data_IF_859689115823
#
_entry.id   IF_859689115823
#
_cell.length_a   1.000
_cell.length_b   1.000
_cell.length_c   1.000
_cell.angle_alpha   90.00
_cell.angle_beta   90.00
_cell.angle_gamma   90.00
#
_symmetry.space_group_name_H-M   'P 1'
#
loop_
_entity.id
_entity.type
_entity.pdbx_description
1 polymer ?
#
# COMPACT_ATOMS: atom_id res chain seq x y z
N UNK A 1 5.49 -4.33 2.79
CA UNK A 1 4.18 -4.10 3.53
C UNK A 1 3.50 -3.96 2.45
N UNK A 2 2.20 -4.10 3.23
CA UNK A 2 0.59 -4.43 2.57
C UNK A 2 -0.33 -3.42 3.57
N UNK A 3 -1.11 -2.98 3.20
CA UNK A 3 -2.09 -2.28 4.14
C UNK A 3 -3.10 -1.83 3.38
N UNK A 4 -3.88 -1.10 4.08
CA UNK A 4 -4.82 -0.07 4.22
C UNK A 4 -5.56 0.41 5.47
N UNK A 5 -6.24 1.50 5.10
CA UNK A 5 -6.62 2.28 6.38
C UNK A 5 -8.22 1.48 6.76
N UNK A 6 -8.84 0.96 8.16
CA UNK A 6 -9.55 0.44 8.54
C UNK A 6 -10.71 1.56 9.01
N UNK A 7 -10.45 2.75 9.92
CA UNK A 7 -11.39 3.76 9.55
C UNK A 7 -12.09 4.49 8.48
N UNK A 8 -13.55 4.66 9.15
CA UNK A 8 -14.25 5.33 8.07
C UNK A 8 -14.89 6.94 8.74
N UNK A 9 -15.64 7.90 7.70
CA UNK A 9 -16.42 8.77 8.28
C UNK A 9 -17.34 8.29 8.86
N UNK A 10 -18.02 8.97 10.55
CA UNK A 10 -19.17 9.15 10.37
C UNK A 10 -20.20 9.26 10.13
N UNK A 11 -21.02 8.12 10.39
CA UNK A 11 -22.27 7.50 9.58
C UNK A 11 -21.93 6.70 8.00
N UNK A 12 -20.80 6.50 7.51
CA UNK A 12 -20.38 5.87 6.83
C UNK A 12 -20.40 4.15 7.12
N UNK A 13 -20.35 3.27 6.48
CA UNK A 13 -20.01 2.08 6.29
C UNK A 13 -18.98 1.52 6.57
N UNK A 14 -18.27 2.18 6.33
CA UNK A 14 -16.51 1.72 5.80
C UNK A 14 -16.35 0.55 5.19
N UNK A 15 -17.51 -0.04 3.81
CA UNK A 15 -17.36 -1.09 3.96
C UNK A 15 -16.20 -1.26 2.21
N UNK A 16 -16.77 0.18 1.25
CA UNK A 16 -15.89 -0.03 0.08
C UNK A 16 -14.56 1.11 0.84
N UNK A 17 -14.81 2.11 1.18
CA UNK A 17 -13.60 3.12 1.69
C UNK A 17 -13.77 2.65 3.42
N UNK A 18 -13.03 1.91 4.24
CA UNK A 18 -12.05 1.14 3.13
C UNK A 18 -11.97 -0.42 4.00
N UNK A 19 -12.79 -0.77 3.99
CA UNK A 19 -12.91 -1.92 4.19
C UNK A 19 -12.55 -3.17 3.13
N UNK A 20 -13.10 -2.47 2.06
CA UNK A 20 -12.11 -3.63 0.88
C UNK A 20 -11.12 -3.38 0.70
N UNK A 21 -10.37 -2.48 0.71
CA UNK A 21 -8.27 -2.60 0.63
C UNK A 21 -8.61 -3.35 2.18
N UNK A 22 -8.67 -3.65 2.89
CA UNK A 22 -8.73 -4.01 4.50
C UNK A 22 -8.79 -5.57 3.76
N UNK A 23 -9.81 -5.97 3.35
CA UNK A 23 -9.94 -7.77 3.14
C UNK A 23 -9.08 -8.11 2.22
N UNK A 24 -8.84 -7.27 0.53
CA UNK A 24 -8.21 -7.69 0.03
C UNK A 24 -6.57 -8.06 0.66
N UNK A 25 -5.68 -6.72 1.12
CA UNK A 25 -4.70 -7.25 1.75
C UNK A 25 -4.54 -8.34 2.96
N UNK A 26 -5.47 -8.68 3.66
CA UNK A 26 -5.29 -9.80 4.56
C UNK A 26 -5.52 -10.86 3.27
N UNK A 27 -6.55 -11.37 2.55
CA UNK A 27 -6.93 -12.39 1.88
C UNK A 27 -5.47 -12.66 1.14
N UNK A 28 -4.53 -11.51 0.31
CA UNK A 28 -3.63 -11.86 -0.15
C UNK A 28 -2.94 -12.84 0.87
N UNK A 29 -2.27 -12.30 2.45
CA UNK A 29 -1.94 -13.17 3.02
C UNK A 29 -2.60 -14.92 3.46
N UNK A 30 -3.45 -14.71 3.30
CA UNK A 30 -4.37 -15.76 3.62
C UNK A 30 -3.85 -16.77 2.54
N UNK A 31 -4.29 -16.09 1.52
CA UNK A 31 -3.43 -17.34 0.31
C UNK A 31 -2.45 -17.82 0.57
N UNK A 32 -1.59 -16.70 0.20
CA UNK A 32 0.19 -16.98 0.39
C UNK A 32 -0.07 -18.18 1.50
N UNK A 33 -0.65 -18.23 2.78
CA UNK A 33 -0.41 -19.43 4.00
C UNK A 33 -0.75 -20.84 3.32
N UNK A 34 -2.25 -20.48 2.72
CA UNK A 34 -2.91 -21.66 2.58
C UNK A 34 -1.97 -22.47 1.33
N UNK A 35 -1.47 -21.53 0.48
CA UNK A 35 -0.50 -22.26 -0.66
C UNK A 35 1.06 -22.62 -0.05
N UNK A 36 1.49 -22.27 1.00
CA UNK A 36 2.63 -22.84 1.93
C UNK A 36 3.43 -22.42 1.53
N UNK A 37 3.78 -21.01 0.98
CA UNK A 37 4.93 -19.97 0.21
C UNK A 37 5.30 -20.05 1.72
N UNK A 38 6.43 -20.01 1.59
CA UNK A 38 7.64 -19.87 2.61
C UNK A 38 8.54 -18.21 1.76
N UNK A 39 8.29 -16.86 2.33
CA UNK A 39 9.05 -15.76 1.61
C UNK A 39 9.85 -15.87 2.08
N UNK A 40 11.16 -15.26 1.44
CA UNK A 40 12.32 -15.23 1.96
C UNK A 40 12.47 -13.52 3.12
N UNK A 41 11.42 -13.17 2.39
CA UNK A 41 11.51 -11.83 3.42
C UNK A 41 10.05 -11.63 4.18
N UNK A 42 10.02 -11.26 5.40
CA UNK A 42 8.66 -10.99 6.00
C UNK A 42 7.57 -9.99 5.44
N UNK A 43 6.50 -10.80 5.46
CA UNK A 43 5.62 -9.82 4.71
C UNK A 43 4.57 -9.25 6.00
N UNK A 44 4.46 -7.94 6.53
CA UNK A 44 3.97 -7.47 7.24
C UNK A 44 2.51 -6.72 6.79
N UNK A 45 1.33 -6.66 7.09
CA UNK A 45 0.06 -5.84 6.94
C UNK A 45 0.10 -4.82 7.95
N UNK A 46 -0.30 -3.91 7.50
CA UNK A 46 -0.88 -2.96 8.18
C UNK A 46 -2.63 -2.43 8.17
N UNK A 47 -3.17 -2.43 9.21
CA UNK A 47 -4.64 -1.69 8.83
C UNK A 47 -4.30 0.08 9.78
N UNK A 48 -4.34 1.21 8.83
CA UNK A 48 -4.21 1.82 9.91
C UNK A 48 -5.72 2.42 10.29
N UNK A 49 -5.44 3.33 11.21
CA UNK A 49 -6.41 4.56 11.80
C UNK A 49 -6.34 5.63 11.94
N UNK A 50 -7.34 6.67 11.43
CA UNK A 50 -7.20 7.84 10.99
C UNK A 50 -6.74 8.54 10.05
N UNK A 51 -7.01 7.56 8.90
CA UNK A 51 -6.53 7.70 7.47
C UNK A 51 -7.99 9.14 6.97
N UNK A 52 -9.01 9.36 7.28
CA UNK A 52 -9.34 10.11 7.05
C UNK A 52 -9.11 11.34 7.83
N UNK A 53 -8.98 11.22 8.57
CA UNK A 53 -8.96 12.92 9.22
C UNK A 53 -7.16 13.04 8.95
N UNK A 54 -6.40 12.43 8.27
CA UNK A 54 -5.15 12.69 8.14
C UNK A 54 -3.95 11.98 8.14
N UNK A 55 -4.08 10.77 7.66
CA UNK A 55 -2.98 9.73 7.44
C UNK A 55 -2.45 9.64 9.32
N UNK A 56 -3.07 9.82 10.53
CA UNK A 56 -2.53 9.42 12.00
C UNK A 56 -1.74 8.26 11.71
N UNK A 57 -2.37 7.29 11.27
CA UNK A 57 -2.14 6.21 11.86
C UNK A 57 -0.26 5.43 10.98
N UNK A 58 -0.56 5.45 9.90
CA UNK A 58 0.40 5.41 8.69
C UNK A 58 1.61 6.66 9.05
N UNK A 59 1.25 7.98 9.39
CA UNK A 59 2.29 8.91 9.37
C UNK A 59 2.94 8.68 11.17
N UNK A 60 2.20 8.34 11.72
CA UNK A 60 2.97 7.86 13.64
C UNK A 60 3.56 6.92 13.16
N UNK A 61 3.12 5.89 12.81
CA UNK A 61 4.04 4.25 12.92
C UNK A 61 5.70 4.51 11.84
N UNK A 62 5.31 5.25 10.40
CA UNK A 62 6.56 5.60 9.58
C UNK A 62 7.76 6.66 10.59
N UNK A 63 6.54 7.52 11.27
CA UNK A 63 7.92 8.61 12.11
C UNK A 63 8.17 7.35 13.72
N UNK A 64 7.61 6.92 14.11
CA UNK A 64 8.54 6.27 14.94
C UNK A 64 9.15 5.20 14.54
N UNK A 65 8.93 4.37 13.34
CA UNK A 65 10.19 3.13 13.25
C UNK A 65 10.94 3.48 12.02
N UNK A 66 10.81 4.47 10.99
CA UNK A 66 11.56 4.84 9.97
C UNK A 66 12.07 5.33 9.72
N UNK A 67 11.40 7.14 10.36
CA UNK A 67 11.73 8.27 10.15
C UNK A 67 11.05 9.44 10.54
N UNK A 68 11.55 10.70 10.50
CA UNK A 68 10.69 11.48 10.66
C UNK A 68 10.60 12.37 9.74
N UNK A 69 9.72 12.76 8.49
CA UNK A 69 9.77 13.39 7.05
C UNK A 69 10.32 14.62 7.23
N UNK A 70 10.27 15.39 8.48
CA UNK A 70 10.35 16.89 8.80
C UNK A 70 12.11 17.07 9.02
N UNK A 71 12.36 16.47 9.38
CA UNK A 71 14.11 16.63 9.46
C UNK A 71 15.16 14.92 8.76
N UNK A 72 14.38 14.43 8.20
CA UNK A 72 14.67 13.64 7.73
C UNK A 72 16.06 12.57 8.19
N UNK A 73 15.57 12.63 9.68
CA UNK A 73 15.94 11.67 10.26
C UNK A 73 15.40 10.39 10.25
N UNK A 74 16.59 9.59 9.65
CA UNK A 74 15.79 7.93 9.45
C UNK A 74 16.40 7.35 9.92
N UNK A 75 15.94 6.02 10.51
CA UNK A 75 16.04 4.70 11.62
C UNK A 75 16.78 3.80 10.27
N UNK A 76 17.32 2.54 11.38
CA UNK A 76 18.26 1.46 10.90
C UNK A 76 16.66 0.59 10.22
N UNK A 77 15.30 0.72 10.60
CA UNK A 77 14.26 0.06 10.29
C UNK A 77 14.33 0.57 8.87
N UNK A 78 14.32 1.48 8.60
CA UNK A 78 13.72 2.03 7.35
C UNK A 78 14.56 1.58 6.03
N UNK A 79 15.90 1.20 5.73
CA UNK A 79 16.26 0.54 4.96
C UNK A 79 15.93 -1.13 4.80
N UNK A 80 15.70 -1.95 5.81
CA UNK A 80 14.94 -2.65 5.81
C UNK A 80 13.30 -3.32 5.40
N UNK A 81 12.76 -2.18 4.92
CA UNK A 81 11.29 -2.17 4.07
C UNK A 81 11.71 -1.49 2.50
N UNK A 82 11.08 -3.18 1.67
CA UNK A 82 11.27 -2.71 0.28
C UNK A 82 10.73 -1.81 -0.17
N UNK A 83 9.25 -1.80 0.42
CA UNK A 83 8.10 -1.20 -0.18
C UNK A 83 6.65 -1.54 0.19
N UNK A 84 6.03 -0.40 0.25
CA UNK A 84 4.04 -0.44 1.03
C UNK A 84 3.82 -0.67 -0.12
N UNK A 85 2.84 -1.17 -0.03
CA UNK A 85 1.42 -1.52 -0.99
C UNK A 85 0.57 -1.31 -0.56
N UNK A 86 -0.47 -0.36 -1.17
CA UNK A 86 -1.51 0.64 -0.29
C UNK A 86 -3.06 -0.10 -1.12
N UNK A 87 -3.95 -0.15 -0.77
CA UNK A 87 -5.50 -0.48 -1.67
C UNK A 87 -6.50 0.44 -0.98
N UNK A 88 -6.72 1.39 -1.79
CA UNK A 88 -7.48 2.60 -0.84
C UNK A 88 -8.40 3.28 -2.09
N UNK A 89 -8.59 2.73 -3.35
CA UNK A 89 -9.26 3.04 -4.04
C UNK A 89 -10.69 2.63 -4.79
N UNK A 90 -11.49 2.26 -3.78
CA UNK A 90 -12.30 1.68 -3.79
C UNK A 90 -13.02 0.89 -4.28
N UNK A 91 -14.40 0.88 -5.53
CA UNK A 91 -14.90 -0.65 -5.74
C UNK A 91 -14.32 -1.34 -7.45
N UNK A 92 -14.37 -2.55 -7.13
CA UNK A 92 -14.54 -3.31 -8.53
C UNK A 92 -12.74 -4.05 -9.09
N UNK A 93 -13.02 -4.18 -10.02
CA UNK A 93 -11.43 -5.00 -10.42
C UNK A 93 -9.94 -3.86 -10.06
N UNK A 94 -8.87 -4.80 -9.55
CA UNK A 94 -8.02 -3.83 -9.66
C UNK A 94 -7.65 -4.13 -11.38
N UNK A 95 -7.14 -2.83 -11.82
CA UNK A 95 -7.31 -2.69 -13.03
C UNK A 95 -5.40 -2.30 -13.59
N UNK A 96 -4.73 -1.74 -12.30
CA UNK A 96 -3.34 -1.00 -12.68
C UNK A 96 -2.95 -0.77 -11.60
N UNK A 97 -1.87 0.21 -11.99
CA UNK A 97 -1.29 0.70 -10.85
C UNK A 97 -0.81 2.03 -10.88
N UNK A 98 -0.15 2.99 -10.06
CA UNK A 98 0.17 4.58 -9.70
C UNK A 98 1.42 4.22 -9.20
N UNK A 99 2.39 4.88 -9.87
CA UNK A 99 3.91 4.30 -9.54
C UNK A 99 4.17 5.35 -8.75
N UNK A 100 3.97 6.27 -8.28
CA UNK A 100 4.12 7.60 -7.60
C UNK A 100 5.27 8.35 -8.23
N UNK A 101 5.33 8.47 -10.03
CA UNK A 101 6.69 8.82 -10.13
C UNK A 101 7.68 8.10 -10.45
N UNK A 102 7.64 6.69 -9.95
CA UNK A 102 8.50 6.39 -9.84
C UNK A 102 8.92 5.33 -11.23
N UNK A 103 9.78 5.63 -11.88
CA UNK A 103 9.61 5.18 -13.63
C UNK A 103 10.58 3.61 -13.49
N UNK A 104 11.30 3.46 -12.60
CA UNK A 104 12.59 2.02 -12.39
C UNK A 104 11.49 0.76 -11.90
N UNK A 105 10.24 0.97 -11.32
CA UNK A 105 9.55 0.17 -11.26
C UNK A 105 8.70 -0.20 -12.63
N UNK A 106 8.39 0.42 -13.32
CA UNK A 106 7.04 0.58 -14.19
C UNK A 106 7.38 -1.14 -14.67
N UNK A 107 8.34 -1.50 -15.23
CA UNK A 107 8.55 -2.70 -16.02
C UNK A 107 8.43 -4.06 -15.41
N UNK A 108 8.26 -4.01 -13.71
CA UNK A 108 8.12 -4.77 -12.98
C UNK A 108 6.67 -5.00 -12.99
N UNK A 109 6.20 -3.61 -12.65
CA UNK A 109 4.59 -4.04 -12.54
C UNK A 109 4.03 -4.17 -13.64
N UNK A 110 4.60 -3.69 -15.00
CA UNK A 110 3.94 -4.57 -15.87
C UNK A 110 3.85 -6.26 -16.68
N UNK A 111 4.79 -6.35 -16.27
CA UNK A 111 5.26 -8.02 -15.60
C UNK A 111 4.21 -8.55 -14.81
N UNK A 112 3.90 -7.97 -14.01
CA UNK A 112 3.20 -8.50 -13.02
C UNK A 112 2.20 -8.72 -13.00
N UNK A 113 1.37 -7.08 -13.39
CA UNK A 113 -0.07 -7.48 -14.21
C UNK A 113 -0.63 -7.74 -15.14
N UNK A 114 0.23 -8.77 -16.33
CA UNK A 114 0.11 -9.28 -17.46
C UNK A 114 -0.02 -10.27 -17.19
N UNK A 115 0.17 -11.07 -16.08
CA UNK A 115 -0.17 -12.14 -15.54
C UNK A 115 -1.70 -12.53 -15.33
N UNK A 116 -2.21 -11.35 -15.04
CA UNK A 116 -3.68 -11.14 -14.39
C UNK A 116 -4.27 -10.30 -15.35
N UNK A 117 -4.48 -10.69 -17.01
CA UNK A 117 -4.57 -9.85 -17.73
C UNK A 117 -6.40 -10.27 -18.34
N UNK A 118 -6.29 -11.63 -17.98
CA UNK A 118 -7.65 -12.21 -17.94
C UNK A 118 -8.47 -11.96 -17.19
N UNK A 119 -7.89 -11.65 -15.60
CA UNK A 119 -8.95 -10.94 -15.00
C UNK A 119 -9.20 -9.26 -14.62
N UNK A 120 -8.87 -8.97 -16.23
CA UNK A 120 -9.07 -7.45 -16.21
C UNK A 120 -7.78 -6.25 -16.03
N UNK A 121 -6.67 -6.68 -14.95
CA UNK A 121 -5.30 -6.38 -14.82
C UNK A 121 -4.37 -5.64 -16.04
N UNK A 122 -4.94 -4.87 -16.99
CA UNK A 122 -4.35 -5.06 -18.02
C UNK A 122 -4.88 -3.35 -18.25
N UNK A 123 -4.84 -2.08 -17.26
CA UNK A 123 -5.58 -1.14 -17.30
C UNK A 123 -4.48 -0.07 -17.14
N UNK A 124 -3.41 -0.46 -16.99
CA UNK A 124 -2.27 0.26 -17.83
C UNK A 124 -1.58 0.18 -16.16
N UNK A 125 0.11 0.57 -15.97
CA UNK A 125 1.06 1.66 -15.10
C UNK A 125 1.57 2.72 -15.23
N UNK A 126 0.94 3.09 -14.90
CA UNK A 126 0.91 5.00 -14.97
C UNK A 126 2.01 5.92 -13.99
N UNK A 127 2.56 6.10 -14.43
CA UNK A 127 3.70 7.08 -13.86
C UNK A 127 3.37 8.28 -12.91
N UNK A 128 1.71 8.73 -13.13
CA UNK A 128 0.61 9.75 -12.13
C UNK A 128 0.87 9.00 -10.98
N UNK A 129 1.27 10.61 -9.50
CA UNK A 129 0.86 9.89 -8.28
C UNK A 129 -0.84 10.11 -8.04
N UNK A 130 -1.00 8.84 -7.05
CA UNK A 130 -2.04 8.82 -6.32
C UNK A 130 -2.21 10.01 -4.66
N UNK A 131 -3.13 10.73 -5.02
CA UNK A 131 -2.84 11.25 -3.44
C UNK A 131 -3.51 11.14 -2.17
N UNK A 132 -3.31 11.71 -0.92
CA UNK A 132 -4.24 11.73 -0.24
C UNK A 132 -4.29 10.13 0.73
N UNK A 133 -3.47 9.09 0.67
CA UNK A 133 -3.56 8.04 1.37
C UNK A 133 -2.48 7.65 2.15
N UNK A 134 -2.60 6.79 2.44
CA UNK A 134 -1.08 6.05 3.23
C UNK A 134 0.43 5.65 2.68
N UNK A 135 0.12 5.41 1.80
CA UNK A 135 0.96 5.07 0.66
C UNK A 135 2.42 6.52 0.67
N UNK A 136 1.48 7.60 1.16
CA UNK A 136 2.30 8.88 1.20
C UNK A 136 3.02 8.75 2.57
N UNK A 137 2.41 8.28 3.64
CA UNK A 137 3.75 8.38 4.64
C UNK A 137 5.07 7.91 4.90
N UNK A 138 4.95 6.84 3.67
CA UNK A 138 6.44 5.80 3.23
C UNK A 138 7.03 6.70 2.55
N UNK A 139 6.07 7.34 1.54
CA UNK A 139 7.20 7.79 0.39
C UNK A 139 8.00 8.85 1.13
N UNK A 140 7.03 9.41 1.96
CA UNK A 140 7.60 11.33 3.19
C UNK A 140 9.14 10.80 3.35
N UNK A 141 9.63 9.03 3.44
CA UNK A 141 11.08 8.93 3.92
C UNK A 141 11.81 8.00 3.29
N UNK A 142 11.64 8.23 2.53
CA UNK A 142 12.03 7.40 1.13
C UNK A 142 11.87 6.10 1.03
N UNK A 143 10.75 5.37 1.33
CA UNK A 143 10.15 4.11 1.30
C UNK A 143 9.43 4.20 0.30
N UNK A 144 9.56 3.29 -1.19
CA UNK A 144 8.62 3.09 -2.22
C UNK A 144 7.10 2.44 -1.89
N UNK A 145 6.44 3.86 -2.12
CA UNK A 145 4.84 3.61 -1.41
C UNK A 145 4.04 3.19 -3.14
N UNK A 146 2.81 2.46 -3.51
CA UNK A 146 2.54 2.09 -4.20
C UNK A 146 0.87 1.92 -3.67
#
# INVERSE_FOLDING_TARGET
>A
MLGGHLDSWAGGTGATDNGAGCIVTLEAIRILKALGVQPRRTIRIALWGGEEQGLYGSFGYVKKHFGNPADMKLKDEQSKISAYYNLDNGSGKIRGIYTQGNSAVRDIFKAWLASFADMGANGGVTLSNTGSTDHISFDAVGIPGF
#
